data_IF_784700339654
#
_entry.id   IF_784700339654
#
_cell.length_a   1.000
_cell.length_b   1.000
_cell.length_c   1.000
_cell.angle_alpha   90.00
_cell.angle_beta   90.00
_cell.angle_gamma   90.00
#
_symmetry.space_group_name_H-M   'P 1'
#
loop_
_entity.id
_entity.type
_entity.pdbx_description
1 polymer ?
#
# COMPACT_ATOMS: atom_id res chain seq x y z
N UNK A 1 11.25 -5.67 22.70
CA UNK A 1 10.19 -6.30 23.52
C UNK A 1 9.96 -5.80 25.35
N UNK A 2 11.25 -5.41 25.64
CA UNK A 2 10.88 -4.33 27.04
C UNK A 2 11.08 -2.88 26.60
N UNK A 3 9.50 -2.29 27.60
CA UNK A 3 9.70 -1.06 27.12
C UNK A 3 10.67 -0.47 27.63
N UNK A 4 11.70 -0.64 28.60
CA UNK A 4 12.83 -0.16 29.34
C UNK A 4 14.25 -1.07 29.50
N UNK A 5 15.03 -0.44 29.64
CA UNK A 5 16.29 -1.26 29.44
C UNK A 5 16.28 -1.91 31.02
N UNK A 6 16.63 -3.51 30.50
CA UNK A 6 17.12 -3.94 32.30
C UNK A 6 18.04 -3.73 32.83
N UNK A 7 18.93 -3.10 32.15
CA UNK A 7 20.19 -2.65 32.93
C UNK A 7 20.25 -1.38 34.32
N UNK A 8 21.09 -1.78 35.10
CA UNK A 8 21.02 -1.61 36.26
C UNK A 8 22.55 -1.30 36.48
N UNK A 9 22.58 -0.47 37.53
CA UNK A 9 24.37 -0.17 38.03
C UNK A 9 23.82 -0.53 39.63
N UNK A 10 24.45 -2.07 39.72
CA UNK A 10 24.53 -2.29 41.47
C UNK A 10 25.84 -2.62 41.79
N UNK A 11 25.89 -2.35 43.01
CA UNK A 11 26.69 -2.73 44.13
C UNK A 11 26.42 -3.35 45.47
N UNK A 12 27.24 -3.94 46.44
CA UNK A 12 26.64 -4.34 47.46
C UNK A 12 26.34 -3.35 48.19
N UNK A 13 25.31 -2.80 49.26
CA UNK A 13 24.81 -2.01 49.71
C UNK A 13 26.22 -1.68 51.14
N UNK A 14 26.63 -2.61 51.10
CA UNK A 14 28.03 -2.30 52.19
C UNK A 14 29.47 -0.95 51.53
N UNK A 15 29.47 -1.11 50.21
CA UNK A 15 30.35 -0.07 49.51
C UNK A 15 29.72 1.40 49.27
N UNK A 16 28.47 1.40 49.69
CA UNK A 16 27.54 2.85 49.68
C UNK A 16 27.23 3.35 48.73
N UNK A 17 27.23 2.74 47.46
CA UNK A 17 27.09 3.05 45.94
C UNK A 17 25.76 3.51 46.02
N UNK A 18 24.94 4.69 46.05
CA UNK A 18 23.52 4.78 46.17
C UNK A 18 23.15 5.81 45.02
N UNK A 19 24.06 6.56 44.44
CA UNK A 19 23.70 7.64 43.44
C UNK A 19 24.97 7.73 42.39
N UNK A 20 24.49 8.31 40.87
CA UNK A 20 25.98 8.35 40.31
C UNK A 20 27.10 8.75 40.39
N UNK A 21 27.26 9.88 41.17
CA UNK A 21 28.40 10.24 41.68
C UNK A 21 29.34 9.50 42.38
N UNK A 22 28.74 8.08 42.72
CA UNK A 22 29.50 7.73 43.81
C UNK A 22 30.47 7.02 43.24
N UNK A 23 30.23 6.92 41.63
CA UNK A 23 30.33 6.33 40.89
C UNK A 23 32.02 5.94 40.33
N UNK A 24 32.46 7.76 41.04
CA UNK A 24 33.95 8.31 40.57
C UNK A 24 34.90 7.59 41.47
N UNK A 25 36.03 7.81 40.66
CA UNK A 25 37.13 6.66 41.45
C UNK A 25 36.49 5.43 42.00
N UNK A 26 35.60 4.65 41.44
CA UNK A 26 35.16 3.48 41.22
C UNK A 26 35.80 2.27 40.37
N UNK A 27 35.89 0.91 40.50
CA UNK A 27 36.02 -0.02 39.73
C UNK A 27 34.69 -0.72 39.18
N UNK A 28 34.30 -0.47 37.87
CA UNK A 28 32.80 -0.85 37.53
C UNK A 28 33.29 -2.22 36.38
N UNK A 29 32.57 -3.20 36.47
CA UNK A 29 32.60 -4.06 35.72
C UNK A 29 31.17 -3.97 34.68
N UNK A 30 31.42 -3.96 33.19
CA UNK A 30 30.16 -3.34 32.21
C UNK A 30 30.32 -4.65 31.41
N UNK A 31 28.99 -5.28 31.06
CA UNK A 31 28.53 -5.79 30.25
C UNK A 31 28.47 -5.24 28.57
N UNK A 32 29.67 -5.85 27.60
CA UNK A 32 29.57 -4.95 26.39
C UNK A 32 28.21 -4.95 25.57
N UNK A 33 27.99 -4.15 24.80
CA UNK A 33 27.06 -4.06 24.21
C UNK A 33 25.95 -2.58 25.23
N UNK A 34 24.70 -2.95 25.59
CA UNK A 34 23.88 -2.31 26.13
C UNK A 34 24.58 -1.58 27.95
N UNK A 35 24.56 -2.88 27.66
CA UNK A 35 25.31 -2.51 29.74
C UNK A 35 26.38 -1.10 29.86
N UNK A 36 27.43 -1.54 28.72
CA UNK A 36 28.77 -0.12 28.96
C UNK A 36 27.78 1.08 28.56
N UNK A 37 26.78 1.44 27.14
CA UNK A 37 26.62 1.97 26.70
C UNK A 37 26.09 3.29 27.63
N UNK A 38 24.63 2.38 28.29
CA UNK A 38 23.91 2.88 29.60
C UNK A 38 24.89 3.79 30.86
N UNK A 39 25.99 2.59 31.21
CA UNK A 39 26.85 3.05 31.92
C UNK A 39 27.65 4.84 31.30
N UNK A 40 27.98 4.36 30.53
CA UNK A 40 28.58 6.32 29.67
C UNK A 40 27.28 6.71 29.30
N UNK A 41 26.58 6.82 28.87
CA UNK A 41 25.31 7.96 29.15
C UNK A 41 24.82 8.40 30.36
N UNK A 42 24.90 7.57 31.32
CA UNK A 42 24.49 7.65 32.88
C UNK A 42 25.64 8.66 33.25
N UNK A 43 27.12 8.17 33.34
CA UNK A 43 28.26 8.92 33.76
C UNK A 43 28.31 10.53 32.87
N UNK A 44 27.80 10.31 31.32
CA UNK A 44 27.96 11.83 30.57
C UNK A 44 26.52 12.59 30.96
N UNK A 45 25.15 12.25 31.53
CA UNK A 45 24.00 12.60 31.26
C UNK A 45 24.61 13.36 32.86
N UNK A 46 25.34 12.94 33.97
CA UNK A 46 25.17 13.23 35.17
C UNK A 46 26.48 14.58 35.59
N UNK A 47 27.40 14.29 33.57
CA UNK A 47 28.63 15.29 34.12
C UNK A 47 29.64 14.76 34.82
N UNK A 48 29.99 13.30 35.03
CA UNK A 48 30.58 12.41 35.26
C UNK A 48 31.91 12.60 34.41
N UNK A 49 33.24 12.26 34.65
CA UNK A 49 34.07 12.76 33.58
C UNK A 49 34.50 10.75 34.02
N UNK A 50 34.38 10.35 32.23
CA UNK A 50 34.63 8.80 31.89
C UNK A 50 35.66 8.05 32.64
N UNK A 51 36.80 8.82 32.70
CA UNK A 51 38.43 9.21 32.92
C UNK A 51 38.41 8.53 34.71
N UNK A 52 37.17 9.22 35.36
CA UNK A 52 37.25 9.41 36.78
C UNK A 52 36.81 8.07 37.03
N UNK A 53 36.71 7.06 36.38
CA UNK A 53 35.62 5.65 36.69
C UNK A 53 36.86 4.25 35.68
N UNK A 54 37.01 3.36 36.68
CA UNK A 54 37.67 2.21 36.04
C UNK A 54 36.79 1.29 35.56
N UNK A 55 36.55 1.57 34.27
CA UNK A 55 35.58 0.85 33.18
C UNK A 55 36.73 -0.52 32.93
N UNK A 56 35.83 -2.11 33.26
CA UNK A 56 36.21 -3.41 32.81
C UNK A 56 35.48 -3.69 32.07
N UNK A 57 35.91 -4.55 30.93
CA UNK A 57 34.34 -5.27 30.02
C UNK A 57 35.10 -7.15 30.10
N UNK A 58 35.20 -7.85 31.00
CA UNK A 58 35.73 -9.00 31.16
C UNK A 58 34.83 -10.00 30.12
N UNK A 59 35.23 -11.00 29.53
CA UNK A 59 34.88 -12.29 28.63
C UNK A 59 33.87 -12.89 29.95
N UNK A 60 33.83 -12.77 30.80
CA UNK A 60 32.74 -14.27 32.01
C UNK A 60 32.73 -12.75 32.72
N UNK A 61 31.44 -12.73 32.81
CA UNK A 61 30.58 -11.86 33.81
C UNK A 61 30.99 -12.26 35.65
N UNK A 62 32.03 -11.53 36.21
CA UNK A 62 32.49 -11.84 37.18
C UNK A 62 31.50 -11.49 38.31
N UNK A 63 31.80 -12.52 39.60
CA UNK A 63 31.26 -12.16 40.71
C UNK A 63 31.68 -10.86 41.45
N UNK A 64 30.12 -10.02 41.85
CA UNK A 64 30.54 -9.27 42.81
C UNK A 64 30.79 -9.29 43.98
N UNK A 65 30.53 -10.53 44.31
CA UNK A 65 30.75 -11.47 45.58
C UNK A 65 32.36 -11.46 45.98
N UNK A 66 33.15 -11.65 45.00
CA UNK A 66 34.90 -11.83 45.01
C UNK A 66 35.86 -10.51 45.49
N UNK A 67 34.77 -9.13 45.70
CA UNK A 67 35.29 -8.26 46.04
C UNK A 67 36.44 -7.84 45.09
N UNK A 68 36.74 -7.78 43.69
CA UNK A 68 37.09 -7.45 42.84
C UNK A 68 37.11 -6.33 42.10
N UNK A 69 35.35 -5.81 42.41
CA UNK A 69 35.07 -4.43 41.70
C UNK A 69 34.30 -3.98 42.62
N UNK A 70 33.94 -2.28 42.49
CA UNK A 70 32.73 -2.12 43.34
C UNK A 70 31.30 -2.17 42.81
N UNK A 71 31.16 -2.20 41.82
CA UNK A 71 29.69 -2.25 41.15
C UNK A 71 29.94 -3.21 39.61
N UNK A 72 29.01 -3.60 39.08
CA UNK A 72 28.59 -4.28 38.09
C UNK A 72 27.40 -3.60 36.97
N UNK A 73 27.54 -3.39 35.89
CA UNK A 73 26.23 -3.40 35.21
C UNK A 73 25.29 -4.84 34.87
N UNK A 74 24.07 -4.92 35.47
CA UNK A 74 23.53 -6.09 35.11
C UNK A 74 21.85 -6.16 34.98
N UNK A 75 21.40 -7.11 35.11
CA UNK A 75 19.80 -7.25 34.58
C UNK A 75 19.36 -7.16 35.49
N UNK A 76 18.03 -6.00 36.16
CA UNK A 76 17.39 -5.71 37.41
C UNK A 76 16.51 -6.98 37.08
N UNK A 77 16.05 -8.14 36.43
CA UNK A 77 15.11 -9.12 36.53
C UNK A 77 16.67 -10.31 37.60
N UNK A 78 17.45 -10.36 36.90
CA UNK A 78 18.23 -11.26 37.48
C UNK A 78 19.15 -11.38 38.55
N UNK A 79 20.35 -10.61 38.23
CA UNK A 79 21.51 -10.51 39.51
C UNK A 79 21.23 -9.99 40.88
N UNK A 80 20.48 -8.93 40.90
CA UNK A 80 19.97 -8.23 42.42
C UNK A 80 19.08 -9.53 43.21
N UNK A 81 18.41 -10.36 42.29
CA UNK A 81 17.04 -11.29 42.83
C UNK A 81 18.24 -12.37 43.11
N UNK A 82 19.16 -13.04 42.53
CA UNK A 82 20.21 -13.83 42.85
C UNK A 82 21.23 -13.45 44.31
N UNK A 83 21.62 -12.62 44.32
CA UNK A 83 22.45 -11.79 45.25
C UNK A 83 21.78 -11.86 46.49
N UNK A 84 20.51 -11.25 46.64
CA UNK A 84 19.24 -11.31 47.55
C UNK A 84 19.43 -12.74 48.32
N UNK A 85 19.11 -13.12 47.23
CA UNK A 85 18.70 -15.17 48.24
C UNK A 85 19.96 -15.86 48.19
N UNK A 86 21.12 -14.92 48.25
CA UNK A 86 22.43 -15.59 48.83
C UNK A 86 22.66 -14.60 49.91
N UNK A 87 21.70 -13.78 50.34
CA UNK A 87 21.35 -13.31 51.50
C UNK A 87 22.46 -11.50 51.61
N UNK A 88 22.69 -11.35 50.27
CA UNK A 88 23.51 -10.01 49.97
C UNK A 88 22.66 -9.15 49.93
N UNK A 89 23.21 -8.33 50.55
CA UNK A 89 22.48 -6.48 50.03
C UNK A 89 22.95 -5.82 48.98
N UNK A 90 22.15 -5.31 47.94
CA UNK A 90 22.28 -4.78 47.40
C UNK A 90 22.15 -3.66 46.75
N UNK A 91 22.63 -2.61 46.34
CA UNK A 91 22.11 -1.31 46.00
C UNK A 91 22.32 -1.14 44.41
N UNK A 92 20.94 -0.42 43.99
CA UNK A 92 20.99 -0.31 42.61
C UNK A 92 20.31 1.24 42.10
N UNK A 93 21.23 1.31 41.09
CA UNK A 93 21.51 2.48 40.39
C UNK A 93 20.47 2.39 39.30
N UNK A 94 19.24 2.49 39.06
CA UNK A 94 18.31 2.56 37.63
C UNK A 94 18.97 3.79 37.29
N UNK A 95 19.51 3.74 35.67
CA UNK A 95 19.99 4.96 34.93
C UNK A 95 18.61 5.34 34.26
N UNK A 96 17.38 4.84 34.58
CA UNK A 96 15.78 5.44 33.78
C UNK A 96 16.06 6.42 34.79
N UNK A 97 15.87 6.01 36.17
CA UNK A 97 15.61 7.55 36.99
C UNK A 97 16.74 8.80 36.63
N UNK A 98 17.09 8.52 36.45
CA UNK A 98 18.38 9.64 35.25
C UNK A 98 18.45 10.24 34.27
N UNK A 99 17.09 9.79 33.51
CA UNK A 99 16.69 10.42 32.08
C UNK A 99 17.37 9.18 30.83
N UNK A 100 17.94 8.10 31.08
CA UNK A 100 19.16 7.63 30.29
C UNK A 100 18.35 5.80 30.37
N UNK A 101 16.72 6.25 29.37
CA UNK A 101 15.80 4.81 29.08
C UNK A 101 15.96 4.53 27.93
N UNK A 102 16.48 3.35 27.25
CA UNK A 102 16.29 2.45 26.11
C UNK A 102 15.26 1.63 25.93
N UNK A 103 15.10 1.00 24.96
CA UNK A 103 14.16 0.07 24.78
C UNK A 103 15.14 -1.39 25.50
N UNK A 104 14.77 -2.37 25.74
CA UNK A 104 15.17 -3.81 25.96
C UNK A 104 15.33 -4.88 25.04
N UNK A 105 16.06 -5.79 24.67
CA UNK A 105 15.37 -7.23 24.64
C UNK A 105 14.63 -6.87 23.08
N UNK A 106 15.08 -5.98 21.98
CA UNK A 106 14.47 -6.05 20.74
C UNK A 106 14.39 -7.05 19.96
N UNK A 107 13.96 -7.36 18.91
CA UNK A 107 13.74 -8.14 17.51
C UNK A 107 14.60 -7.50 16.28
N UNK A 108 15.44 -8.36 16.09
CA UNK A 108 16.04 -7.44 14.70
C UNK A 108 16.65 -8.40 13.58
N UNK A 109 16.11 -7.87 12.25
CA UNK A 109 16.49 -8.88 11.40
C UNK A 109 17.41 -7.82 10.22
N UNK A 110 17.96 -8.20 9.05
CA UNK A 110 18.34 -7.49 8.02
C UNK A 110 17.30 -6.98 7.01
N UNK A 111 17.32 -6.19 6.40
CA UNK A 111 16.29 -5.28 5.52
C UNK A 111 16.35 -6.25 4.21
N UNK A 112 17.63 -7.00 4.02
CA UNK A 112 17.30 -7.85 2.97
C UNK A 112 16.54 -9.92 3.55
N UNK A 113 16.52 -9.74 4.99
CA UNK A 113 15.61 -10.93 4.92
C UNK A 113 14.24 -10.51 5.05
N UNK A 114 13.54 -9.25 5.19
CA UNK A 114 12.85 -8.30 5.39
C UNK A 114 12.20 -8.41 3.68
N UNK A 115 12.64 -7.95 2.69
CA UNK A 115 12.78 -8.12 1.48
C UNK A 115 12.47 -9.38 0.74
N UNK A 116 13.17 -10.47 1.29
CA UNK A 116 13.78 -11.59 0.33
C UNK A 116 12.44 -12.61 0.79
N UNK A 117 12.36 -12.75 2.40
CA UNK A 117 11.51 -13.73 2.86
C UNK A 117 10.41 -12.60 3.80
N UNK A 118 9.33 -11.83 2.76
CA UNK A 118 8.45 -11.37 4.02
C UNK A 118 7.45 -11.69 5.01
N UNK A 119 6.54 -12.42 4.19
CA UNK A 119 5.91 -13.80 4.84
C UNK A 119 6.51 -14.80 6.23
N UNK A 120 7.73 -14.87 5.79
CA UNK A 120 8.24 -15.55 6.48
C UNK A 120 8.66 -14.73 7.97
N UNK A 121 9.56 -13.35 7.88
CA UNK A 121 9.16 -12.27 9.19
C UNK A 121 7.69 -12.12 10.26
N UNK A 122 6.58 -12.11 8.75
CA UNK A 122 5.24 -11.59 9.25
C UNK A 122 4.77 -12.69 10.36
N UNK A 123 5.21 -14.26 9.99
CA UNK A 123 5.04 -15.77 10.61
C UNK A 123 5.88 -15.47 12.37
N UNK A 124 7.33 -15.42 12.11
CA UNK A 124 7.86 -15.29 12.94
C UNK A 124 7.88 -14.34 14.20
N UNK A 125 7.57 -12.70 13.90
CA UNK A 125 6.80 -12.28 14.73
C UNK A 125 5.62 -12.28 15.21
N UNK A 126 4.80 -12.60 13.99
CA UNK A 126 3.13 -13.34 15.27
C UNK A 126 3.72 -14.09 15.92
N UNK A 127 4.17 -15.12 15.76
CA UNK A 127 4.54 -16.27 16.68
C UNK A 127 5.21 -16.06 18.02
N UNK A 128 6.38 -15.44 17.43
CA UNK A 128 7.19 -14.96 18.98
C UNK A 128 6.22 -13.56 19.75
N UNK A 129 5.45 -12.91 19.23
CA UNK A 129 4.38 -12.03 19.89
C UNK A 129 3.72 -12.83 21.16
N UNK A 130 3.24 -13.79 20.03
CA UNK A 130 2.15 -14.76 20.94
C UNK A 130 2.92 -15.58 22.17
N UNK A 131 4.00 -16.53 21.52
CA UNK A 131 4.89 -16.63 22.88
C UNK A 131 5.01 -15.63 23.97
N UNK A 132 5.52 -14.65 23.47
CA UNK A 132 5.87 -13.63 24.88
C UNK A 132 4.56 -13.43 25.28
N UNK A 133 3.35 -13.20 24.64
CA UNK A 133 1.92 -12.77 25.77
C UNK A 133 1.59 -13.86 26.57
N UNK A 134 1.69 -15.22 26.00
CA UNK A 134 1.45 -16.81 26.66
C UNK A 134 2.55 -16.82 28.00
N UNK A 135 3.54 -15.94 27.80
CA UNK A 135 4.57 -16.44 29.14
C UNK A 135 4.45 -15.22 29.80
N UNK A 136 4.29 -14.24 29.47
CA UNK A 136 3.69 -12.58 30.34
C UNK A 136 2.22 -13.47 31.50
N UNK A 137 1.69 -14.07 30.81
CA UNK A 137 -0.18 -14.40 31.40
C UNK A 137 0.12 -15.73 32.19
N UNK A 138 1.01 -16.96 32.41
CA UNK A 138 1.18 -17.97 32.72
C UNK A 138 2.46 -18.30 33.20
N UNK A 139 3.17 -17.17 34.22
CA UNK A 139 4.67 -17.11 34.84
C UNK A 139 4.40 -18.68 35.20
N UNK A 140 4.03 -19.21 35.79
CA UNK A 140 3.85 -20.65 36.46
C UNK A 140 4.69 -21.54 35.56
N UNK A 141 3.80 -21.81 35.00
CA UNK A 141 3.78 -23.21 33.98
C UNK A 141 5.40 -22.98 32.96
N UNK A 142 5.47 -20.99 32.66
CA UNK A 142 6.79 -21.20 31.94
C UNK A 142 8.05 -21.35 32.79
N UNK A 143 7.84 -21.12 34.12
CA UNK A 143 8.69 -21.07 34.99
C UNK A 143 9.49 -22.62 35.15
N UNK A 144 8.18 -23.76 35.56
CA UNK A 144 8.43 -24.97 35.00
C UNK A 144 8.92 -25.63 34.17
N UNK A 145 8.26 -24.72 32.93
CA UNK A 145 9.10 -25.38 31.62
C UNK A 145 10.71 -25.02 31.41
N UNK A 146 11.05 -23.75 31.71
CA UNK A 146 12.60 -23.40 31.84
C UNK A 146 13.36 -24.20 32.89
N UNK A 147 12.79 -24.39 33.93
CA UNK A 147 13.38 -25.29 34.86
C UNK A 147 13.78 -26.58 34.14
N UNK A 148 13.03 -27.74 33.06
CA UNK A 148 12.97 -28.29 32.05
C UNK A 148 14.58 -28.80 31.02
N UNK A 149 15.12 -27.51 31.01
CA UNK A 149 16.28 -26.89 29.83
C UNK A 149 17.73 -27.37 30.51
N UNK A 150 18.66 -28.00 30.14
CA UNK A 150 19.77 -28.64 30.80
C UNK A 150 20.70 -27.81 31.32
N UNK A 151 20.71 -26.48 30.43
CA UNK A 151 21.54 -25.41 31.06
C UNK A 151 20.74 -24.37 32.24
N UNK A 152 19.64 -24.54 32.24
CA UNK A 152 18.90 -24.22 33.44
C UNK A 152 19.74 -25.35 34.76
N UNK A 153 19.18 -26.74 34.33
CA UNK A 153 19.58 -27.08 35.92
C UNK A 153 20.61 -27.50 36.48
N UNK A 154 21.88 -27.20 35.71
CA UNK A 154 23.44 -27.28 35.94
C UNK A 154 23.16 -26.31 36.54
N UNK A 155 22.69 -25.05 36.93
CA UNK A 155 22.96 -23.54 37.66
C UNK A 155 21.71 -23.94 38.40
N UNK A 156 20.76 -24.62 38.92
CA UNK A 156 19.97 -24.94 40.18
C UNK A 156 19.51 -23.90 40.45
N UNK A 157 18.73 -23.34 39.55
CA UNK A 157 17.63 -21.98 39.36
C UNK A 157 16.38 -22.84 40.54
N UNK A 158 15.99 -21.97 41.83
CA UNK A 158 15.20 -22.41 42.13
C UNK A 158 13.42 -21.68 41.33
N UNK A 159 12.84 -22.12 41.42
CA UNK A 159 11.33 -21.93 40.55
C UNK A 159 11.09 -20.43 41.25
N UNK A 160 11.19 -20.06 42.31
CA UNK A 160 10.88 -19.14 43.50
C UNK A 160 11.79 -17.68 42.55
N UNK A 161 12.89 -18.19 42.28
CA UNK A 161 13.55 -16.97 41.90
C UNK A 161 13.24 -16.75 40.19
N UNK A 162 13.05 -17.48 39.71
CA UNK A 162 12.02 -17.42 38.35
C UNK A 162 11.07 -16.55 38.25
N UNK A 163 10.31 -17.28 38.94
CA UNK A 163 9.03 -16.44 39.21
C UNK A 163 9.03 -14.70 39.82
N UNK A 164 10.02 -14.51 40.57
CA UNK A 164 10.33 -12.96 40.89
C UNK A 164 11.08 -12.57 39.94
N UNK A 165 11.91 -13.23 38.62
CA UNK A 165 12.52 -12.85 37.24
C UNK A 165 11.26 -12.54 36.44
N UNK A 166 10.50 -13.03 35.99
CA UNK A 166 8.91 -13.51 35.41
C UNK A 166 8.42 -11.96 35.92
N UNK A 167 7.82 -11.48 37.34
CA UNK A 167 7.67 -10.52 37.68
C UNK A 167 8.10 -8.84 37.43
N UNK A 168 9.77 -9.02 37.23
CA UNK A 168 10.31 -7.87 37.30
C UNK A 168 9.99 -7.53 35.26
N UNK A 169 10.49 -8.92 34.57
CA UNK A 169 10.21 -8.70 33.77
C UNK A 169 9.04 -7.89 32.61
N UNK A 170 7.96 -8.94 33.53
CA UNK A 170 6.43 -8.42 33.25
C UNK A 170 6.24 -6.37 33.41
N UNK A 171 7.28 -5.77 34.58
CA UNK A 171 7.19 -4.50 34.79
C UNK A 171 7.86 -3.97 33.92
N UNK A 172 9.33 -4.44 33.25
CA UNK A 172 9.48 -3.77 32.26
C UNK A 172 9.21 -3.84 30.32
N UNK A 173 7.96 -5.09 30.31
CA UNK A 173 7.68 -5.09 28.88
C UNK A 173 6.23 -3.98 29.06
N UNK A 174 5.44 -3.90 30.64
CA UNK A 174 4.31 -3.30 30.52
C UNK A 174 2.81 -4.07 29.69
N UNK A 175 2.49 -4.93 29.62
CA UNK A 175 1.46 -5.55 29.08
C UNK A 175 0.34 -5.24 29.15
N UNK A 176 -0.05 -4.43 30.06
CA UNK A 176 -1.42 -3.69 30.39
C UNK A 176 -1.47 -2.75 30.11
N UNK A 177 -0.34 -1.98 29.70
CA UNK A 177 -0.30 -0.78 29.05
C UNK A 177 0.03 0.01 27.36
N UNK A 178 0.66 -1.03 26.98
CA UNK A 178 1.26 -1.34 25.65
C UNK A 178 1.52 -2.55 25.22
N UNK A 179 0.94 -2.34 24.12
CA UNK A 179 0.99 -3.60 23.26
C UNK A 179 2.50 -4.30 23.15
N UNK A 180 2.38 -5.31 23.14
CA UNK A 180 3.33 -6.29 23.35
C UNK A 180 4.71 -6.12 21.91
N UNK A 181 5.68 -5.56 21.88
CA UNK A 181 6.16 -5.11 20.41
C UNK A 181 6.11 -3.89 19.97
N UNK A 182 5.27 -3.15 20.78
CA UNK A 182 5.13 -1.89 19.98
C UNK A 182 6.08 -0.69 20.32
N UNK A 183 6.68 -0.13 19.23
CA UNK A 183 7.67 0.52 19.23
C UNK A 183 7.31 1.91 18.72
N UNK A 184 7.68 2.73 19.44
CA UNK A 184 8.39 4.62 19.50
C UNK A 184 8.82 5.08 18.68
N UNK A 185 8.90 5.76 17.49
CA UNK A 185 10.32 6.56 16.58
C UNK A 185 10.63 7.11 17.81
N UNK A 186 9.98 8.40 18.43
CA UNK A 186 10.65 9.61 18.66
C UNK A 186 11.35 9.16 20.11
N UNK A 187 11.55 7.83 20.62
CA UNK A 187 12.16 7.00 21.23
C UNK A 187 13.69 6.21 20.90
N UNK A 188 13.65 5.84 19.14
CA UNK A 188 14.54 5.38 18.75
C UNK A 188 15.04 6.61 18.52
N UNK A 189 14.59 8.00 18.03
CA UNK A 189 15.30 8.92 17.99
C UNK A 189 15.88 9.69 18.76
N UNK A 190 15.51 9.68 19.84
CA UNK A 190 16.52 9.74 21.29
C UNK A 190 17.46 9.32 21.49
N UNK A 191 17.24 7.55 21.48
CA UNK A 191 18.45 6.81 22.17
C UNK A 191 19.66 7.16 20.33
N UNK A 192 19.59 7.22 19.55
CA UNK A 192 20.32 7.66 18.26
C UNK A 192 21.20 9.04 18.76
N UNK A 193 20.40 10.48 19.16
CA UNK A 193 21.10 11.55 19.94
C UNK A 193 21.95 10.84 20.99
N UNK A 194 21.17 10.28 22.10
CA UNK A 194 22.39 9.75 23.32
C UNK A 194 23.56 8.96 22.84
N UNK A 195 23.21 8.48 21.95
CA UNK A 195 24.36 7.72 20.93
C UNK A 195 25.60 8.27 20.27
N UNK A 196 25.26 9.29 19.62
CA UNK A 196 25.86 10.43 19.04
C UNK A 196 26.47 11.40 19.77
N UNK A 197 25.76 11.92 21.05
CA UNK A 197 26.34 12.24 21.77
C UNK A 197 27.13 11.65 22.39
N UNK A 198 27.58 10.70 22.84
CA UNK A 198 28.65 9.83 22.77
C UNK A 198 29.64 9.39 22.48
N UNK A 199 29.18 10.10 20.97
CA UNK A 199 30.94 9.07 19.98
C UNK A 199 30.90 7.55 19.80
N UNK A 200 29.60 6.96 20.22
CA UNK A 200 29.63 5.68 20.41
C UNK A 200 29.22 4.97 19.01
N UNK A 201 28.51 6.41 18.06
CA UNK A 201 28.10 5.87 16.39
C UNK A 201 29.03 7.20 15.60
N UNK A 202 29.29 6.26 14.61
CA UNK A 202 30.01 7.48 13.81
C UNK A 202 28.73 8.69 13.35
N UNK A 203 29.81 9.87 13.00
CA UNK A 203 29.23 11.68 12.68
C UNK A 203 28.05 10.72 11.29
N UNK A 204 28.42 10.17 10.25
CA UNK A 204 27.75 9.79 9.15
C UNK A 204 26.68 9.13 8.96
N UNK A 205 26.42 8.30 10.81
CA UNK A 205 25.12 8.08 11.03
C UNK A 205 23.77 8.70 11.91
N UNK A 206 24.80 9.53 12.47
CA UNK A 206 23.81 10.37 13.57
C UNK A 206 22.38 10.68 13.16
N UNK A 207 22.74 11.00 11.48
CA UNK A 207 21.26 11.67 10.80
C UNK A 207 21.01 10.64 10.47
N UNK A 208 20.83 9.45 10.72
CA UNK A 208 20.17 8.63 9.61
C UNK A 208 18.51 8.46 9.66
N UNK A 209 17.88 8.49 8.62
CA UNK A 209 16.56 8.21 9.11
C UNK A 209 16.31 7.14 9.49
N UNK A 210 15.28 6.80 10.40
CA UNK A 210 14.69 5.69 11.08
C UNK A 210 13.13 5.27 10.09
N UNK A 211 12.77 5.33 8.98
CA UNK A 211 11.40 4.96 8.89
C UNK A 211 12.33 3.43 8.05
N UNK A 212 13.63 3.33 7.56
CA UNK A 212 14.10 1.89 7.03
C UNK A 212 14.39 1.38 7.87
N UNK A 213 14.49 1.89 9.33
CA UNK A 213 14.94 1.05 10.23
C UNK A 213 14.04 0.32 11.14
N UNK A 214 12.73 0.79 11.17
CA UNK A 214 11.65 0.35 12.12
C UNK A 214 10.91 -0.25 11.38
N UNK A 215 10.49 -1.39 11.73
CA UNK A 215 10.07 -2.71 10.68
C UNK A 215 8.27 -2.08 10.82
N UNK A 216 7.38 -1.87 9.89
CA UNK A 216 6.09 -2.00 9.97
C UNK A 216 5.22 -2.82 8.60
N UNK A 217 4.65 -3.80 9.53
CA UNK A 217 3.91 -4.87 9.38
C UNK A 217 2.65 -4.33 8.60
N UNK A 218 2.33 -3.25 8.77
CA UNK A 218 0.83 -2.86 7.98
C UNK A 218 0.90 -2.70 6.46
N UNK A 219 2.41 -1.51 5.90
CA UNK A 219 2.64 -1.01 5.04
C UNK A 219 2.90 -2.13 3.70
N UNK A 220 3.33 -3.40 3.85
CA UNK A 220 3.18 -4.82 3.02
C UNK A 220 1.57 -5.03 2.81
N UNK A 221 0.75 -4.78 3.38
CA UNK A 221 -0.51 -5.30 3.38
C UNK A 221 -1.73 -4.45 1.95
N UNK A 222 -1.09 -2.94 2.43
CA UNK A 222 -1.47 -1.89 1.55
C UNK A 222 -0.88 -1.76 0.62
N UNK A 223 0.14 -2.28 0.20
CA UNK A 223 0.97 -2.39 -0.88
C UNK A 223 0.38 -2.97 -1.73
N UNK A 224 -0.74 -4.16 -1.92
CA UNK A 224 -1.29 -4.67 -2.89
C UNK A 224 -3.15 -4.04 -2.91
N UNK A 225 -3.60 -3.63 -1.74
CA UNK A 225 -4.92 -2.73 -1.93
C UNK A 225 -4.51 -1.45 -2.57
N UNK A 226 -3.25 -0.82 -2.38
CA UNK A 226 -3.27 0.72 -3.37
C UNK A 226 -2.83 0.28 -5.11
N UNK A 227 -1.96 -0.62 -4.81
CA UNK A 227 -2.40 -0.84 -6.42
C UNK A 227 -3.39 -1.82 -6.91
N UNK A 228 -4.27 -2.25 -6.59
CA UNK A 228 -5.29 -2.62 -6.91
C UNK A 228 -6.46 -1.15 -7.24
N UNK A 229 -6.70 -0.44 -5.89
CA UNK A 229 -7.35 0.99 -6.21
C UNK A 229 -6.87 1.95 -7.46
N UNK A 230 -5.09 1.61 -7.95
CA UNK A 230 -4.92 2.58 -8.69
C UNK A 230 -5.04 1.82 -10.53
N UNK A 231 -5.19 0.63 -10.23
CA UNK A 231 -5.67 -0.73 -11.59
C UNK A 231 -7.30 0.26 -11.76
N UNK A 232 -7.75 -0.02 -10.46
CA UNK A 232 -9.59 0.48 -10.62
C UNK A 232 -9.61 1.61 -10.99
N UNK A 233 -9.22 2.63 -10.40
CA UNK A 233 -8.83 3.85 -10.71
C UNK A 233 -8.44 3.75 -13.22
N UNK A 234 -7.58 3.40 -13.23
CA UNK A 234 -7.13 3.51 -14.81
C UNK A 234 -8.50 2.47 -15.45
N UNK A 235 -9.05 1.65 -14.86
CA UNK A 235 -10.10 0.95 -15.89
C UNK A 235 -10.98 1.96 -15.58
N UNK A 236 -11.69 2.69 -14.64
CA UNK A 236 -12.57 3.58 -14.58
C UNK A 236 -12.52 4.61 -15.69
N UNK A 237 -11.59 5.46 -15.98
CA UNK A 237 -10.72 5.73 -16.96
C UNK A 237 -11.09 6.06 -17.98
N UNK A 238 -10.38 4.28 -18.48
CA UNK A 238 -10.55 3.83 -19.68
C UNK A 238 -12.47 3.67 -20.09
N UNK A 239 -13.22 3.07 -18.91
CA UNK A 239 -14.45 3.22 -19.34
C UNK A 239 -15.20 4.38 -19.08
N UNK A 240 -14.97 5.41 -18.85
CA UNK A 240 -15.47 6.57 -18.76
C UNK A 240 -15.17 6.89 -20.21
N UNK A 241 -13.98 6.91 -20.74
CA UNK A 241 -13.79 7.19 -22.16
C UNK A 241 -14.57 6.95 -23.20
N UNK A 242 -14.21 5.29 -23.00
CA UNK A 242 -15.66 4.77 -24.31
C UNK A 242 -17.20 5.03 -23.93
N UNK A 243 -17.46 5.21 -22.68
CA UNK A 243 -19.13 6.03 -22.30
C UNK A 243 -19.07 6.96 -22.81
N UNK A 244 -17.99 7.93 -22.77
CA UNK A 244 -17.95 9.59 -23.69
C UNK A 244 -18.03 9.37 -25.58
N UNK A 245 -17.33 8.61 -25.50
CA UNK A 245 -17.27 8.02 -27.03
C UNK A 245 -18.35 7.42 -27.28
N UNK A 246 -19.60 6.39 -26.79
CA UNK A 246 -20.38 5.90 -27.20
C UNK A 246 -21.63 7.20 -27.36
N UNK A 247 -21.92 8.27 -26.25
CA UNK A 247 -22.45 9.13 -26.32
C UNK A 247 -22.73 10.53 -27.34
N UNK A 248 -21.01 10.63 -27.50
CA UNK A 248 -20.54 11.25 -28.98
C UNK A 248 -21.06 10.69 -29.76
N UNK A 249 -20.68 8.93 -30.28
CA UNK A 249 -21.20 8.45 -31.38
C UNK A 249 -22.77 8.61 -31.78
N UNK A 250 -23.87 8.25 -30.71
CA UNK A 250 -25.24 8.36 -31.01
C UNK A 250 -25.54 9.56 -31.19
N UNK A 251 -25.21 10.97 -30.24
CA UNK A 251 -25.25 12.19 -31.20
C UNK A 251 -24.89 12.33 -32.30
N UNK A 252 -23.92 12.00 -32.91
CA UNK A 252 -23.34 12.19 -34.55
C UNK A 252 -23.88 11.61 -35.22
N UNK A 253 -25.14 10.23 -34.84
CA UNK A 253 -26.05 9.63 -35.32
C UNK A 253 -27.00 10.05 -35.61
N UNK A 254 -27.48 10.49 -34.64
CA UNK A 254 -29.26 11.57 -34.76
C UNK A 254 -29.10 12.71 -35.30
N UNK A 255 -27.86 13.36 -35.61
CA UNK A 255 -27.97 14.69 -36.53
C UNK A 255 -27.70 14.22 -37.75
N UNK A 256 -26.81 13.10 -38.08
CA UNK A 256 -27.02 12.14 -39.30
C UNK A 256 -28.35 11.95 -39.97
N UNK A 257 -29.08 11.23 -39.46
CA UNK A 257 -30.13 10.74 -39.59
C UNK A 257 -30.99 11.85 -39.42
N UNK A 258 -31.51 13.17 -38.89
CA UNK A 258 -31.88 14.17 -38.97
C UNK A 258 -31.96 15.21 -39.99
N UNK A 259 -30.09 15.39 -40.89
CA UNK A 259 -30.46 15.60 -42.21
C UNK A 259 -30.56 14.96 -43.00
N UNK A 260 -30.56 13.28 -43.48
CA UNK A 260 -31.72 13.09 -44.16
C UNK A 260 -32.70 12.78 -44.10
N UNK A 261 -33.36 12.60 -42.85
CA UNK A 261 -34.98 13.18 -43.12
C UNK A 261 -35.70 14.20 -43.80
N UNK A 262 -34.50 15.34 -43.22
CA UNK A 262 -34.90 16.72 -43.54
C UNK A 262 -34.74 16.62 -45.46
N UNK A 263 -33.16 16.28 -45.93
CA UNK A 263 -33.42 16.30 -47.13
C UNK A 263 -34.24 15.64 -48.23
N UNK A 264 -35.16 14.05 -47.77
CA UNK A 264 -35.86 13.38 -48.05
C UNK A 264 -37.40 14.47 -48.30
N UNK A 265 -37.42 14.77 -46.99
CA UNK A 265 -38.52 15.78 -47.01
C UNK A 265 -38.80 17.12 -48.19
N UNK A 266 -37.48 17.83 -48.27
CA UNK A 266 -37.14 18.86 -49.10
C UNK A 266 -37.46 17.96 -50.82
N UNK A 267 -37.10 17.29 -51.00
CA UNK A 267 -37.46 16.17 -52.19
C UNK A 267 -38.48 16.19 -52.20
N UNK A 268 -39.33 15.53 -51.30
CA UNK A 268 -40.64 15.14 -51.69
C UNK A 268 -41.48 16.23 -51.93
N UNK A 269 -41.22 17.31 -51.13
CA UNK A 269 -42.05 18.71 -51.04
C UNK A 269 -41.43 19.50 -52.64
N UNK A 270 -40.42 19.06 -52.96
CA UNK A 270 -39.69 19.91 -54.57
C UNK A 270 -40.55 18.68 -55.07
N UNK A 271 -40.99 17.89 -55.59
CA UNK A 271 -41.59 16.89 -56.13
C UNK A 271 -43.03 16.98 -56.33
N UNK A 272 -43.81 17.02 -55.21
CA UNK A 272 -44.88 17.84 -54.93
C UNK A 272 -45.48 18.84 -55.46
N UNK A 273 -44.79 20.10 -55.52
CA UNK A 273 -44.56 21.16 -55.91
C UNK A 273 -44.00 21.15 -57.56
N UNK A 274 -43.68 20.82 -58.14
CA UNK A 274 -43.31 20.28 -59.65
C UNK A 274 -44.73 19.68 -60.06
N UNK A 275 -45.20 18.50 -59.60
CA UNK A 275 -46.26 17.54 -59.83
C UNK A 275 -47.56 19.11 -60.11
N UNK A 276 -47.68 19.50 -58.53
CA UNK A 276 -49.17 20.60 -58.55
C UNK A 276 -48.33 21.88 -59.89
N UNK A 277 -47.52 21.96 -60.06
CA UNK A 277 -47.02 22.92 -61.07
C UNK A 277 -47.41 22.64 -62.77
N UNK A 278 -47.09 20.82 -62.60
CA UNK A 278 -47.42 20.31 -64.43
C UNK A 278 -49.05 20.62 -64.51
N UNK A 279 -49.99 19.79 -63.37
CA UNK A 279 -51.28 19.51 -63.24
C UNK A 279 -51.61 21.22 -63.57
N UNK A 280 -51.47 22.04 -62.92
CA UNK A 280 -52.03 23.82 -63.08
C UNK A 280 -51.75 24.22 -64.50
N UNK A 281 -50.58 23.88 -64.81
CA UNK A 281 -50.59 24.36 -66.19
C UNK A 281 -50.53 23.45 -67.34
N UNK A 282 -51.47 21.97 -67.37
CA UNK A 282 -52.05 21.30 -67.98
C UNK A 282 -50.80 20.65 -69.05
N UNK A 283 -49.50 20.63 -68.49
CA UNK A 283 -48.63 19.72 -68.96
C UNK A 283 -48.44 18.21 -68.33
N UNK A 284 -48.40 17.27 -68.84
CA UNK A 284 -48.19 15.67 -68.66
C UNK A 284 -46.70 15.69 -69.14
N UNK A 285 -45.81 15.39 -68.04
CA UNK A 285 -44.68 14.84 -68.25
C UNK A 285 -44.39 13.66 -67.80
N UNK A 286 -43.69 12.84 -68.99
CA UNK A 286 -43.55 11.32 -68.36
C UNK A 286 -42.02 10.65 -68.33
N UNK A 287 -42.09 9.80 -67.70
CA UNK A 287 -40.24 9.62 -67.49
C UNK A 287 -40.54 7.61 -67.88
N UNK A 288 -39.42 7.23 -68.82
CA UNK A 288 -39.73 6.13 -68.86
C UNK A 288 -38.23 5.41 -68.46
N UNK A 289 -38.48 4.46 -67.29
CA UNK A 289 -37.19 3.65 -66.99
C UNK A 289 -37.24 2.24 -67.95
N UNK A 290 -36.10 2.55 -68.40
CA UNK A 290 -35.30 1.90 -69.40
C UNK A 290 -34.85 0.32 -68.97
N UNK A 291 -34.45 0.79 -67.61
CA UNK A 291 -34.47 -1.03 -66.66
C UNK A 291 -35.29 -1.58 -66.28
N UNK A 292 -36.28 -1.59 -66.40
CA UNK A 292 -37.56 -2.22 -65.61
C UNK A 292 -38.89 -2.07 -66.40
N UNK A 293 -38.57 -0.98 -67.52
CA UNK A 293 -40.05 -0.74 -68.53
C UNK A 293 -41.37 0.22 -68.04
N UNK A 294 -41.23 0.59 -66.93
CA UNK A 294 -42.09 1.47 -66.30
C UNK A 294 -42.18 2.46 -67.03
N UNK A 295 -43.62 2.84 -67.08
CA UNK A 295 -43.42 4.79 -67.45
C UNK A 295 -44.05 5.01 -66.32
N UNK A 296 -43.78 6.39 -65.95
CA UNK A 296 -44.02 7.02 -65.03
C UNK A 296 -44.37 7.94 -65.34
N UNK A 297 -45.67 8.67 -64.96
CA UNK A 297 -46.50 10.42 -65.40
C UNK A 297 -46.45 11.15 -64.32
N UNK A 298 -46.03 12.29 -64.78
CA UNK A 298 -46.19 13.75 -63.53
C UNK A 298 -46.85 14.60 -64.02
N UNK A 299 -47.81 15.02 -63.21
CA UNK A 299 -48.86 16.44 -63.97
C UNK A 299 -49.96 15.87 -65.16
N UNK A 300 -50.86 16.68 -64.58
CA UNK A 300 -52.53 16.67 -65.90
C UNK A 300 -53.76 15.82 -65.23
N UNK A 301 -54.45 16.26 -64.88
CA UNK A 301 -55.92 15.51 -64.62
C UNK A 301 -55.94 14.51 -64.79
N UNK A 302 -55.68 13.70 -66.26
CA UNK A 302 -55.57 12.49 -67.33
C UNK A 302 -54.76 11.58 -67.13
N UNK A 303 -53.68 12.14 -66.03
CA UNK A 303 -51.88 11.19 -66.11
C UNK A 303 -52.29 10.01 -66.10
N UNK A 304 -52.96 9.76 -65.24
CA UNK A 304 -53.32 8.13 -65.00
C UNK A 304 -53.71 7.26 -66.57
N UNK A 305 -54.71 8.01 -67.03
CA UNK A 305 -55.10 7.14 -68.36
C UNK A 305 -54.43 7.48 -69.47
N UNK A 306 -53.26 8.90 -69.31
CA UNK A 306 -52.26 9.11 -70.30
C UNK A 306 -51.26 7.48 -70.11
N UNK A 307 -50.81 7.44 -69.17
CA UNK A 307 -49.85 6.47 -68.73
C UNK A 307 -50.61 4.82 -69.25
N UNK A 308 -52.12 4.72 -68.36
CA UNK A 308 -52.77 3.43 -68.10
C UNK A 308 -53.48 3.34 -70.15
N UNK A 309 -53.79 4.09 -70.63
CA UNK A 309 -54.59 3.64 -71.98
C UNK A 309 -53.50 4.12 -73.35
N UNK A 310 -52.74 4.99 -73.31
CA UNK A 310 -51.68 5.67 -74.45
C UNK A 310 -50.45 5.26 -74.56
N UNK A 311 -49.72 5.39 -73.00
CA UNK A 311 -48.41 4.69 -73.20
C UNK A 311 -48.33 3.41 -72.87
N UNK A 312 -49.53 2.20 -73.23
CA UNK A 312 -49.07 0.94 -73.03
C UNK A 312 -48.63 0.20 -73.51
N UNK A 313 -47.74 0.14 -74.45
CA UNK A 313 -46.55 -0.06 -75.26
C UNK A 313 -45.72 1.14 -76.02
N UNK A 314 -43.95 0.50 -76.62
CA UNK A 314 -43.46 1.38 -77.42
C UNK A 314 -44.16 1.85 -78.51
N UNK A 315 -45.20 0.64 -79.01
CA UNK A 315 -46.10 0.86 -80.51
C UNK A 315 -47.34 2.15 -80.42
N UNK A 316 -47.58 1.96 -79.20
CA UNK A 316 -49.01 2.95 -79.01
C UNK A 316 -48.05 4.07 -78.68
N UNK A 317 -47.04 4.67 -77.79
CA UNK A 317 -45.96 5.84 -78.07
C UNK A 317 -45.49 6.02 -79.17
N UNK A 318 -45.05 5.23 -80.29
CA UNK A 318 -44.69 5.25 -81.79
C UNK A 318 -46.14 6.36 -82.66
N UNK A 319 -47.12 5.71 -81.55
CA UNK A 319 -48.56 6.50 -82.76
C UNK A 319 -48.80 8.06 -82.33
N UNK A 320 -48.74 8.33 -80.92
CA UNK A 320 -48.36 9.37 -80.60
C UNK A 320 -47.58 10.37 -80.72
N UNK A 321 -46.24 10.48 -81.34
CA UNK A 321 -45.11 11.11 -81.65
C UNK A 321 -45.65 11.72 -82.80
N UNK A 322 -45.32 13.08 -82.99
CA UNK A 322 -45.13 14.03 -84.37
C UNK A 322 -44.23 12.83 -85.48
N UNK A 323 -44.64 12.80 -86.72
CA UNK A 323 -44.31 11.98 -87.19
C UNK A 323 -42.49 11.97 -87.45
N UNK A 324 -42.63 13.47 -87.35
CA UNK A 324 -40.86 13.89 -87.94
C UNK A 324 -40.11 13.28 -86.69
N UNK A 325 -40.76 12.89 -85.30
CA UNK A 325 -40.14 12.51 -84.75
C UNK A 325 -39.96 10.72 -84.27
N UNK A 326 -40.26 10.19 -85.01
CA UNK A 326 -40.66 8.68 -85.19
C UNK A 326 -38.98 8.41 -85.41
N UNK A 327 -38.81 8.60 -86.65
CA UNK A 327 -37.34 8.18 -86.71
C UNK A 327 -36.08 8.53 -85.92
N UNK A 328 -36.13 9.57 -85.28
CA UNK A 328 -35.02 9.59 -84.45
C UNK A 328 -35.72 8.71 -83.12
N UNK A 329 -36.70 8.92 -82.70
CA UNK A 329 -37.25 7.59 -82.16
C UNK A 329 -36.58 6.04 -81.88
N UNK A 330 -37.26 5.94 -83.55
CA UNK A 330 -36.41 4.63 -84.20
C UNK A 330 -34.64 4.31 -83.62
N UNK A 331 -33.99 5.32 -84.05
CA UNK A 331 -32.80 5.51 -83.69
C UNK A 331 -31.75 5.32 -82.26
N UNK A 332 -32.83 6.18 -81.24
CA UNK A 332 -33.13 5.85 -80.13
C UNK A 332 -32.62 4.18 -79.26
N UNK A 333 -33.99 3.43 -79.54
CA UNK A 333 -33.84 2.42 -79.60
C UNK A 333 -33.14 0.79 -79.85
N UNK A 334 -32.71 1.55 -81.25
CA UNK A 334 -31.55 0.65 -81.84
C UNK A 334 -30.46 0.69 -80.61
N UNK A 335 -30.87 1.55 -79.64
CA UNK A 335 -28.75 2.24 -79.16
C UNK A 335 -29.25 1.46 -77.80
N UNK A 336 -30.62 1.50 -76.98
CA UNK A 336 -30.53 0.34 -76.16
C UNK A 336 -30.24 -1.29 -76.22
N UNK A 337 -29.79 -1.79 -75.13
CA UNK A 337 -28.99 -2.91 -74.72
C UNK A 337 -30.18 -4.00 -75.34
N UNK A 338 -29.61 -5.06 -76.00
CA UNK A 338 -30.76 -6.51 -76.25
C UNK A 338 -31.33 -6.68 -75.14
N UNK A 339 -31.00 -6.46 -73.69
CA UNK A 339 -31.60 -7.04 -72.45
C UNK A 339 -32.75 -6.46 -72.27
N UNK A 340 -33.38 -5.16 -72.78
CA UNK A 340 -34.21 -4.03 -72.80
C UNK A 340 -35.33 -3.59 -73.92
N UNK A 341 -34.92 -4.43 -74.96
CA UNK A 341 -35.93 -4.39 -76.06
C UNK A 341 -37.73 -4.90 -76.11
#
# INVERSE_FOLDING_TARGET
IFQHSPYVIISRKEKKITKPTDLAGKTIYAAKGQGLHLLHSLLKSEGIPLDSVTIKTPLRNPSLLNDSVDAITAYRSGKPIEMEALGYGVSTIDPADYGVDFYGDVLITSKENIENNPEKIERFLAASLKGWKYALQHPDEISDYILTFPEVKERNVRKDLLMKEAKMISSLVRPDLIEIGHMNRGRWENILKVYGDLAVIPEAKRNTDLEDFLYHPEEQSFKYLKRLIVVSAVLLVIAFFFLIRNILIKLNLKKAREKVVQANLKDKISEETINTILEHAGIIIWNWNVTNGEFVAYGGEDKDDFVTKDLKSIGSFKALIHPDSVRKFDLFLNILPDNLS
#
